data_IF_103887103232
#
_entry.id   IF_103887103232
#
_cell.length_a   1.000
_cell.length_b   1.000
_cell.length_c   1.000
_cell.angle_alpha   90.00
_cell.angle_beta   90.00
_cell.angle_gamma   90.00
#
_symmetry.space_group_name_H-M   'P 1'
#
loop_
_entity.id
_entity.type
_entity.pdbx_description
1 polymer ?
#
# COMPACT_ATOMS: atom_id res chain seq x y z
N UNK A 1 -49.01 -3.27 -64.91
CA UNK A 1 -47.98 -2.18 -64.66
C UNK A 1 -47.77 -2.06 -63.39
N UNK A 2 -46.27 -2.53 -63.01
CA UNK A 2 -45.80 -3.56 -61.67
C UNK A 2 -45.63 -1.97 -61.11
N UNK A 3 -46.34 -1.69 -59.84
CA UNK A 3 -45.66 -0.46 -58.89
C UNK A 3 -45.42 -1.47 -57.56
N UNK A 4 -43.59 -1.19 -57.51
CA UNK A 4 -43.13 -2.03 -56.41
C UNK A 4 -42.82 -1.35 -55.34
N UNK A 5 -42.57 -1.60 -53.90
CA UNK A 5 -41.33 -1.70 -52.96
C UNK A 5 -41.17 -0.20 -51.82
N UNK A 6 -41.82 0.39 -50.65
CA UNK A 6 -40.07 0.19 -50.02
C UNK A 6 -41.13 0.04 -49.05
N UNK A 7 -41.13 -0.34 -48.42
CA UNK A 7 -41.29 -0.61 -46.43
C UNK A 7 -40.18 -0.42 -45.51
N UNK A 8 -39.71 0.66 -45.28
CA UNK A 8 -38.38 0.96 -44.27
C UNK A 8 -38.89 0.59 -43.35
N UNK A 9 -38.70 -0.76 -42.62
CA UNK A 9 -38.55 -1.00 -41.39
C UNK A 9 -37.17 -0.80 -41.10
N UNK A 10 -36.80 0.65 -40.42
CA UNK A 10 -35.77 0.46 -39.62
C UNK A 10 -35.55 -0.18 -37.72
N UNK A 11 -35.66 -1.38 -37.98
CA UNK A 11 -34.88 -2.28 -36.73
C UNK A 11 -33.56 -1.39 -36.39
N UNK A 12 -34.03 -0.59 -35.13
CA UNK A 12 -32.34 -0.38 -34.03
C UNK A 12 -32.38 -0.96 -33.20
N UNK A 13 -31.65 -2.29 -33.53
CA UNK A 13 -30.91 -3.19 -32.50
C UNK A 13 -29.94 -2.18 -31.76
N UNK A 14 -29.92 -2.32 -30.45
CA UNK A 14 -29.26 -1.24 -29.86
C UNK A 14 -28.14 -2.31 -28.76
N UNK A 15 -27.53 -3.16 -30.28
CA UNK A 15 -26.43 -4.00 -29.05
C UNK A 15 -25.81 -3.11 -28.10
N UNK A 16 -25.50 -3.99 -27.00
CA UNK A 16 -24.81 -3.77 -25.90
C UNK A 16 -24.04 -4.01 -26.10
N UNK A 17 -22.78 -2.88 -26.53
CA UNK A 17 -21.83 -3.46 -26.43
C UNK A 17 -21.11 -2.83 -25.10
N UNK A 18 -20.72 -3.94 -24.39
CA UNK A 18 -19.95 -3.89 -22.70
C UNK A 18 -18.84 -3.87 -23.13
N UNK A 19 -19.00 -1.98 -23.28
CA UNK A 19 -17.38 -1.62 -22.72
C UNK A 19 -16.74 -1.42 -21.68
N UNK A 20 -16.61 -2.88 -20.85
CA UNK A 20 -15.71 -2.79 -20.08
C UNK A 20 -14.29 -2.71 -20.53
N UNK A 21 -14.08 -1.46 -20.47
CA UNK A 21 -12.60 -0.65 -20.38
C UNK A 21 -12.38 -1.28 -18.97
N UNK A 22 -11.86 -2.29 -18.63
CA UNK A 22 -10.87 -3.03 -17.87
C UNK A 22 -9.66 -1.70 -18.78
N UNK A 23 -9.92 -0.84 -17.86
CA UNK A 23 -8.72 0.29 -17.58
C UNK A 23 -7.58 -0.97 -17.12
N UNK A 24 -6.68 -1.02 -18.14
CA UNK A 24 -5.74 -1.61 -18.21
C UNK A 24 -4.68 -1.12 -17.07
N UNK A 25 -4.96 -0.89 -15.53
CA UNK A 25 -4.07 -1.08 -14.73
C UNK A 25 -2.64 -1.70 -15.59
N UNK A 26 -1.82 -1.16 -16.07
CA UNK A 26 -0.90 -1.70 -16.77
C UNK A 26 -0.21 -2.89 -16.19
N UNK A 27 -0.14 -3.67 -16.66
CA UNK A 27 1.00 -4.86 -15.94
C UNK A 27 2.68 -4.56 -15.30
N UNK A 28 2.28 -3.22 -15.27
CA UNK A 28 3.49 -2.83 -14.38
C UNK A 28 3.13 -3.20 -12.84
N UNK A 29 3.16 -4.43 -12.23
CA UNK A 29 2.88 -4.59 -10.78
C UNK A 29 3.46 -3.40 -9.75
N UNK A 30 1.82 -3.51 -9.56
CA UNK A 30 2.00 -1.75 -8.60
C UNK A 30 2.72 -2.13 -7.43
N UNK A 31 4.01 -1.91 -7.88
CA UNK A 31 5.36 -1.66 -7.14
C UNK A 31 4.68 -0.44 -5.98
N UNK A 32 4.47 -0.70 -5.16
CA UNK A 32 4.20 0.50 -4.01
C UNK A 32 5.45 1.31 -3.90
N UNK A 33 5.75 2.21 -4.14
CA UNK A 33 6.91 3.04 -4.34
C UNK A 33 7.78 2.93 -2.89
N UNK A 34 7.22 2.67 -2.00
CA UNK A 34 7.73 2.33 -0.53
C UNK A 34 8.30 1.17 0.34
N UNK A 35 7.53 0.32 -0.42
CA UNK A 35 7.48 -1.42 0.03
C UNK A 35 8.13 -2.22 -0.89
N UNK A 36 8.83 -2.03 -2.02
CA UNK A 36 9.37 -3.41 -2.77
C UNK A 36 11.34 -2.82 -2.29
N UNK A 37 11.69 -3.48 -1.41
CA UNK A 37 13.04 -3.42 -1.03
C UNK A 37 13.25 -2.35 -0.48
N UNK A 38 12.76 -1.02 -0.54
CA UNK A 38 13.31 0.17 0.27
C UNK A 38 12.42 -0.27 1.72
N UNK A 39 13.43 -1.13 2.10
CA UNK A 39 13.17 -0.48 4.09
C UNK A 39 14.16 0.48 4.82
N UNK A 40 14.94 1.59 3.91
CA UNK A 40 15.83 2.35 4.41
C UNK A 40 14.55 2.96 5.20
N UNK A 41 14.82 3.38 6.71
CA UNK A 41 13.94 4.39 7.06
C UNK A 41 12.94 3.46 8.25
N UNK A 42 12.36 2.18 7.57
CA UNK A 42 11.85 1.69 8.49
C UNK A 42 12.47 1.31 10.40
N UNK A 43 11.25 1.02 11.22
CA UNK A 43 11.76 0.29 11.88
C UNK A 43 11.27 -1.09 12.31
N UNK A 44 12.59 -1.87 11.96
CA UNK A 44 12.81 -3.00 12.23
C UNK A 44 12.82 -4.10 13.70
N UNK A 45 12.20 -4.90 14.30
CA UNK A 45 12.55 -6.16 14.98
C UNK A 45 12.90 -7.28 14.71
N UNK A 46 13.95 -7.69 15.16
CA UNK A 46 14.15 -9.33 14.73
C UNK A 46 13.05 -10.05 15.47
N UNK A 47 12.93 -10.97 14.82
CA UNK A 47 12.13 -12.00 15.65
C UNK A 47 12.91 -13.20 16.22
N UNK A 48 13.95 -13.71 15.80
CA UNK A 48 14.76 -14.52 16.20
C UNK A 48 16.79 -13.88 16.18
N UNK A 49 17.09 -14.88 16.88
CA UNK A 49 18.44 -14.53 17.67
C UNK A 49 18.96 -14.38 16.34
N UNK A 50 20.09 -13.37 15.86
CA UNK A 50 20.84 -13.34 14.87
C UNK A 50 22.50 -13.53 14.34
N UNK A 51 23.06 -14.44 13.83
CA UNK A 51 24.62 -13.82 14.07
C UNK A 51 25.11 -13.66 12.73
N UNK A 52 25.97 -12.32 12.78
CA UNK A 52 26.90 -12.31 11.26
C UNK A 52 27.02 -10.64 11.33
N UNK A 53 26.55 -9.94 12.28
CA UNK A 53 26.26 -8.22 12.54
C UNK A 53 28.46 -7.97 12.43
N UNK A 54 28.49 -7.28 11.55
CA UNK A 54 30.07 -7.04 11.40
C UNK A 54 30.29 -5.29 11.91
N UNK A 55 30.97 -4.59 12.62
CA UNK A 55 30.63 -3.23 13.39
C UNK A 55 31.59 -2.41 11.89
N UNK A 56 31.28 -1.47 11.46
CA UNK A 56 31.47 -0.67 10.86
C UNK A 56 32.19 0.35 11.57
N UNK A 57 33.68 0.26 11.31
CA UNK A 57 34.31 1.49 11.98
C UNK A 57 35.84 1.89 10.98
N UNK A 58 35.82 3.06 11.30
CA UNK A 58 37.12 3.17 10.55
C UNK A 58 38.71 3.23 11.04
N UNK A 59 38.16 2.90 12.42
CA UNK A 59 39.32 2.54 13.49
C UNK A 59 40.02 0.97 12.93
N UNK A 60 41.33 0.72 12.34
CA UNK A 60 41.96 -0.31 12.34
C UNK A 60 41.85 -1.34 13.11
N UNK A 61 42.06 -1.14 14.76
CA UNK A 61 42.29 -1.75 15.50
C UNK A 61 41.02 -2.17 16.54
N UNK A 62 39.13 -2.38 15.86
CA UNK A 62 38.37 -2.97 16.18
C UNK A 62 38.60 -4.05 15.86
N UNK A 63 37.74 -5.13 17.07
CA UNK A 63 36.97 -6.24 16.31
C UNK A 63 36.69 -6.22 15.35
N UNK A 64 36.78 -6.89 14.12
CA UNK A 64 35.96 -7.07 13.37
C UNK A 64 35.40 -8.24 13.21
N UNK A 65 35.30 -9.04 14.75
CA UNK A 65 34.20 -10.11 14.55
C UNK A 65 32.55 -9.89 14.81
N UNK A 66 32.13 -10.57 13.99
CA UNK A 66 31.05 -10.63 13.90
C UNK A 66 29.74 -11.00 15.50
N UNK A 67 28.80 -10.26 15.14
CA UNK A 67 28.31 -9.89 16.78
C UNK A 67 27.14 -10.81 16.64
N UNK A 68 26.46 -10.98 17.49
CA UNK A 68 24.75 -11.76 17.57
C UNK A 68 23.92 -10.58 18.42
N UNK A 69 23.03 -10.57 17.73
CA UNK A 69 21.60 -9.50 18.04
C UNK A 69 20.73 -10.95 18.28
N UNK A 70 20.03 -10.25 19.85
CA UNK A 70 18.79 -10.93 20.30
C UNK A 70 17.75 -10.98 19.30
N UNK A 71 16.48 -11.90 19.65
CA UNK A 71 15.23 -11.90 19.03
C UNK A 71 14.41 -10.42 19.94
N UNK A 72 13.24 -9.58 19.17
CA UNK A 72 13.22 -8.60 19.41
C UNK A 72 14.32 -7.37 19.43
N UNK A 73 15.16 -7.63 19.36
CA UNK A 73 15.87 -6.27 18.99
C UNK A 73 15.54 -5.52 18.05
N UNK A 74 15.81 -3.96 17.84
CA UNK A 74 15.47 -2.87 16.84
C UNK A 74 16.23 -2.43 16.36
N UNK A 75 16.25 -2.49 15.37
CA UNK A 75 17.50 -1.76 13.89
C UNK A 75 16.54 -0.68 13.11
N UNK A 76 17.45 0.06 12.45
CA UNK A 76 16.92 0.54 11.29
C UNK A 76 17.89 0.48 10.51
N UNK A 77 17.41 0.32 8.73
CA UNK A 77 18.41 0.26 8.16
C UNK A 77 19.04 1.31 7.68
N UNK A 78 20.18 2.10 7.13
CA UNK A 78 20.84 3.16 7.29
C UNK A 78 21.45 3.23 5.58
N UNK A 79 22.15 1.96 4.93
CA UNK A 79 21.83 1.86 3.64
C UNK A 79 22.24 0.33 3.27
N UNK A 80 21.67 0.32 1.82
CA UNK A 80 22.13 -1.03 1.12
C UNK A 80 23.03 -1.32 0.21
N UNK A 81 24.20 -2.40 -0.09
CA UNK A 81 25.16 -2.12 -1.17
C UNK A 81 24.61 -3.60 -1.57
N UNK A 82 25.14 -4.03 -2.68
CA UNK A 82 24.89 -5.79 -3.68
C UNK A 82 25.04 -6.69 -2.60
N UNK A 83 26.35 -6.42 -1.47
CA UNK A 83 26.75 -7.26 -0.67
C UNK A 83 25.96 -7.56 0.67
N UNK A 84 25.83 -6.27 0.90
CA UNK A 84 25.62 -6.44 2.75
C UNK A 84 24.32 -4.87 2.61
N UNK A 85 23.92 -5.27 3.96
CA UNK A 85 22.48 -4.60 4.48
C UNK A 85 23.35 -3.66 5.53
N UNK A 86 23.63 -2.30 5.90
CA UNK A 86 23.69 -1.31 6.85
C UNK A 86 22.69 -1.37 7.91
N UNK A 87 23.20 -1.34 8.89
CA UNK A 87 21.67 -1.53 10.06
C UNK A 87 22.30 -1.11 11.22
N UNK A 88 21.92 0.28 12.28
CA UNK A 88 21.95 0.72 13.42
C UNK A 88 20.95 0.24 14.52
N UNK A 89 21.50 -0.19 15.80
CA UNK A 89 20.71 -0.95 16.68
C UNK A 89 20.24 0.18 17.60
N UNK A 90 18.43 0.40 18.03
CA UNK A 90 18.29 1.09 18.69
C UNK A 90 17.90 0.43 20.27
N UNK A 91 17.37 -0.65 20.07
CA UNK A 91 17.21 -1.27 21.13
C UNK A 91 17.88 -3.00 21.04
N UNK A 92 18.33 -3.39 22.33
CA UNK A 92 19.35 -4.35 21.79
C UNK A 92 18.69 -5.51 23.45
N UNK A 93 18.47 -6.80 22.43
CA UNK A 93 17.86 -7.71 23.56
C UNK A 93 18.92 -8.76 23.75
N UNK A 94 19.34 -9.51 24.68
CA UNK A 94 20.58 -10.42 24.85
C UNK A 94 19.82 -11.72 24.27
N UNK A 95 21.10 -12.56 23.38
CA UNK A 95 19.97 -13.63 22.59
C UNK A 95 19.99 -14.65 23.76
N UNK A 96 18.92 -15.33 23.41
CA UNK A 96 17.89 -16.18 23.95
C UNK A 96 18.54 -18.08 23.62
N UNK A 97 18.83 -18.11 22.24
CA UNK A 97 19.38 -19.33 21.93
C UNK A 97 21.40 -19.22 21.92
N UNK A 98 21.58 -19.98 22.58
CA UNK A 98 22.91 -20.23 22.81
C UNK A 98 23.85 -21.09 21.46
N UNK A 99 23.05 -21.88 21.23
CA UNK A 99 23.48 -22.55 19.70
C UNK A 99 23.67 -21.61 18.47
N UNK A 100 22.91 -19.95 18.10
CA UNK A 100 23.12 -19.98 17.26
C UNK A 100 24.14 -18.52 17.14
N UNK A 101 23.96 -17.89 18.57
CA UNK A 101 24.99 -17.24 19.47
C UNK A 101 26.40 -17.69 19.74
N UNK A 102 26.62 -18.84 20.48
CA UNK A 102 27.57 -19.06 20.92
C UNK A 102 28.19 -18.36 21.78
N UNK A 103 29.22 -18.04 22.19
CA UNK A 103 30.20 -16.84 22.77
C UNK A 103 30.52 -15.70 22.15
N UNK A 104 29.84 -15.33 20.73
CA UNK A 104 29.86 -14.41 20.19
C UNK A 104 29.39 -12.97 21.24
N UNK A 105 30.08 -11.96 21.10
CA UNK A 105 29.67 -10.56 21.93
C UNK A 105 28.42 -10.23 21.33
N UNK A 106 27.51 -9.70 21.84
CA UNK A 106 26.36 -8.91 21.62
C UNK A 106 26.26 -7.60 20.73
N UNK A 107 25.25 -7.41 20.18
CA UNK A 107 25.21 -5.84 19.57
C UNK A 107 25.09 -4.93 19.97
N UNK A 108 25.82 -3.46 19.80
CA UNK A 108 25.25 -2.53 20.81
C UNK A 108 24.56 -1.79 20.36
N UNK A 109 23.72 -0.70 21.25
CA UNK A 109 22.68 -0.03 20.55
C UNK A 109 23.80 1.30 20.20
N UNK A 110 23.56 2.31 19.01
CA UNK A 110 24.07 3.30 18.72
C UNK A 110 25.11 3.17 17.75
N UNK A 111 25.49 1.73 17.49
CA UNK A 111 26.31 0.80 16.58
C UNK A 111 25.85 0.73 15.36
N UNK A 112 26.56 1.37 14.01
CA UNK A 112 26.40 0.59 12.80
C UNK A 112 26.79 -0.72 12.76
N UNK A 113 25.92 -1.76 12.19
CA UNK A 113 26.60 -2.65 11.75
C UNK A 113 26.29 -3.31 9.96
N UNK A 114 27.27 -3.88 9.68
CA UNK A 114 26.91 -4.15 8.09
C UNK A 114 26.48 -5.98 8.27
N UNK A 115 25.71 -6.77 7.54
CA UNK A 115 25.28 -7.90 7.69
C UNK A 115 25.15 -8.46 6.26
N UNK A 116 25.45 -9.65 5.94
CA UNK A 116 25.33 -10.28 4.45
C UNK A 116 24.15 -10.11 3.58
N UNK A 117 23.92 -9.61 2.80
CA UNK A 117 22.53 -9.59 2.25
C UNK A 117 21.27 -11.04 2.09
N UNK A 118 22.40 -12.03 2.08
CA UNK A 118 21.90 -13.69 1.90
C UNK A 118 21.64 -13.75 3.70
N UNK A 119 22.02 -13.43 4.37
CA UNK A 119 21.86 -13.68 6.19
C UNK A 119 20.88 -12.61 6.17
N UNK A 120 20.69 -11.52 6.05
CA UNK A 120 19.54 -10.75 6.36
C UNK A 120 18.03 -11.20 5.67
N UNK A 121 18.35 -11.34 4.34
CA UNK A 121 16.77 -12.05 3.76
C UNK A 121 16.51 -13.10 4.20
N UNK A 122 17.45 -14.22 4.97
CA UNK A 122 17.04 -15.55 5.24
C UNK A 122 16.33 -15.02 7.20
N UNK A 123 16.59 -13.79 7.44
CA UNK A 123 16.15 -13.74 8.75
C UNK A 123 15.08 -13.19 8.92
N UNK A 124 13.56 -13.46 9.82
CA UNK A 124 12.46 -13.15 9.97
C UNK A 124 12.73 -12.05 10.77
N UNK A 125 11.68 -10.46 9.96
CA UNK A 125 11.66 -9.26 10.32
C UNK A 125 9.68 -8.96 10.74
N UNK A 126 10.40 -7.56 11.88
CA UNK A 126 9.12 -7.06 11.96
C UNK A 126 9.05 -5.86 11.48
N UNK A 127 8.55 -5.42 10.75
CA UNK A 127 8.45 -3.95 9.89
C UNK A 127 7.18 -3.44 10.97
N UNK A 128 7.42 -2.25 11.86
CA UNK A 128 6.79 -1.00 12.14
C UNK A 128 7.20 0.22 11.97
N UNK A 129 5.95 0.87 11.49
CA UNK A 129 6.39 2.16 11.19
C UNK A 129 5.48 2.96 10.49
N UNK A 130 6.28 4.35 9.90
CA UNK A 130 5.23 5.37 8.59
C UNK A 130 5.37 4.26 7.40
N UNK A 131 4.76 4.40 6.58
CA UNK A 131 4.23 4.20 5.62
C UNK A 131 3.60 5.22 4.28
N UNK A 132 4.01 5.60 3.60
CA UNK A 132 3.94 6.28 2.25
C UNK A 132 3.17 6.02 1.31
N UNK A 133 3.01 6.70 0.31
CA UNK A 133 3.03 6.28 -0.95
C UNK A 133 1.62 6.73 -1.85
N UNK A 134 1.55 5.99 -3.22
CA UNK A 134 0.47 6.13 -3.97
C UNK A 134 -0.79 5.57 -3.64
N UNK A 135 -2.14 5.89 -2.99
CA UNK A 135 -3.25 4.74 -3.35
C UNK A 135 -4.23 5.12 -4.62
N UNK A 136 -4.07 4.10 -5.66
CA UNK A 136 -5.32 3.99 -6.13
C UNK A 136 -6.81 3.58 -5.92
N UNK A 137 -7.79 3.93 -5.36
CA UNK A 137 -9.26 3.70 -4.78
C UNK A 137 -10.25 3.83 -6.36
N UNK A 138 -10.10 2.13 -6.52
CA UNK A 138 -10.99 1.98 -7.79
C UNK A 138 -12.56 1.89 -7.91
N UNK A 139 -13.23 1.60 -6.73
CA UNK A 139 -14.16 1.30 -6.43
C UNK A 139 -14.91 2.02 -5.23
N UNK A 140 -14.75 3.44 -5.55
CA UNK A 140 -15.98 3.75 -4.04
C UNK A 140 -17.53 3.50 -4.34
N UNK A 141 -17.88 3.38 -3.30
CA UNK A 141 -19.57 3.30 -3.13
C UNK A 141 -19.97 4.54 -2.18
N UNK A 142 -20.73 4.99 -2.94
CA UNK A 142 -21.43 5.56 -2.36
C UNK A 142 -23.07 5.70 -2.91
N UNK A 143 -23.88 6.37 -1.75
CA UNK A 143 -25.77 6.34 -1.84
C UNK A 143 -26.29 7.91 -2.75
N UNK A 144 -26.91 7.95 -3.97
CA UNK A 144 -27.11 8.82 -4.85
C UNK A 144 -28.25 9.51 -3.88
N UNK A 145 -28.71 10.21 -4.10
CA UNK A 145 -30.78 11.25 -3.99
C UNK A 145 -31.52 9.91 -4.41
N UNK A 146 -31.30 9.61 -5.24
CA UNK A 146 -32.51 8.25 -5.48
C UNK A 146 -32.44 6.95 -5.05
N UNK A 147 -31.57 7.26 -3.83
CA UNK A 147 -31.05 5.86 -3.50
C UNK A 147 -30.28 4.58 -4.17
N UNK A 148 -29.61 4.94 -5.55
CA UNK A 148 -29.05 4.10 -5.87
C UNK A 148 -27.61 4.36 -5.54
N UNK A 149 -26.73 3.29 -6.11
CA UNK A 149 -25.38 2.92 -5.92
C UNK A 149 -24.20 3.53 -6.87
N UNK A 150 -24.19 4.69 -6.80
CA UNK A 150 -22.76 5.26 -7.45
C UNK A 150 -21.50 5.03 -7.76
N UNK A 151 -20.83 4.60 -8.53
CA UNK A 151 -19.70 4.06 -8.46
C UNK A 151 -18.44 5.18 -9.23
N UNK A 152 -17.56 5.43 -8.35
CA UNK A 152 -16.26 6.27 -8.95
C UNK A 152 -14.65 5.97 -8.40
N UNK A 153 -13.87 6.48 -9.00
CA UNK A 153 -12.38 6.56 -8.99
C UNK A 153 -11.87 7.44 -8.31
N UNK A 154 -11.04 7.31 -7.59
CA UNK A 154 -9.80 7.85 -6.91
C UNK A 154 -8.21 7.72 -6.93
N UNK A 155 -7.45 8.72 -7.42
CA UNK A 155 -5.86 8.60 -7.25
C UNK A 155 -5.62 9.61 -6.00
N UNK A 156 -4.65 9.42 -5.18
CA UNK A 156 -4.49 9.98 -3.61
C UNK A 156 -2.95 9.63 -3.20
N UNK A 157 -2.02 10.54 -2.62
CA UNK A 157 -1.26 10.07 -1.78
C UNK A 157 -1.95 9.37 -0.63
N UNK A 158 -1.33 8.40 0.06
CA UNK A 158 -1.47 8.00 1.43
C UNK A 158 -0.23 7.60 2.30
N UNK A 159 -0.65 8.01 3.75
CA UNK A 159 0.55 8.00 4.82
C UNK A 159 -0.45 7.18 5.54
N UNK A 160 0.26 5.58 6.13
CA UNK A 160 -0.15 4.98 7.42
C UNK A 160 0.80 4.73 8.11
N UNK A 161 0.07 3.70 8.72
CA UNK A 161 1.06 2.98 10.04
C UNK A 161 0.88 1.79 9.83
N UNK A 162 2.34 1.25 10.14
CA UNK A 162 2.57 -0.37 9.60
C UNK A 162 2.51 -1.02 11.46
N UNK A 163 1.22 -1.82 11.47
CA UNK A 163 1.01 -2.30 12.72
C UNK A 163 1.44 -3.95 12.70
N UNK A 164 2.16 -4.88 13.46
CA UNK A 164 2.89 -6.22 13.24
C UNK A 164 1.85 -6.98 14.26
N UNK A 165 0.83 -6.11 14.94
CA UNK A 165 0.20 -7.28 16.01
C UNK A 165 -0.72 -8.18 15.71
N UNK A 166 -1.29 -8.32 13.89
CA UNK A 166 -1.40 -9.53 13.57
C UNK A 166 -0.49 -10.31 12.75
N UNK A 167 1.07 -9.99 13.17
CA UNK A 167 2.26 -10.85 12.11
C UNK A 167 2.04 -12.18 12.90
N UNK A 168 1.71 -13.13 13.89
CA UNK A 168 2.07 -14.22 14.28
C UNK A 168 0.98 -14.98 13.68
N UNK A 169 -0.53 -14.68 13.17
CA UNK A 169 -1.44 -15.10 11.71
C UNK A 169 -0.88 -14.95 10.77
N UNK A 170 0.25 -14.43 10.32
CA UNK A 170 0.78 -14.28 9.06
C UNK A 170 0.53 -12.71 8.14
N UNK A 171 -0.43 -11.87 8.60
CA UNK A 171 -0.80 -10.79 8.15
C UNK A 171 -0.36 -9.77 8.74
N UNK A 172 -0.15 -8.80 8.04
CA UNK A 172 0.06 -7.11 8.51
C UNK A 172 -1.12 -6.36 8.18
N UNK A 173 -1.63 -5.52 9.48
CA UNK A 173 -2.53 -4.64 9.45
C UNK A 173 -2.02 -3.32 9.16
N UNK A 174 -2.42 -2.25 8.27
CA UNK A 174 -1.96 -0.93 8.08
C UNK A 174 -3.21 -0.27 8.43
N UNK A 175 -3.46 0.59 9.51
CA UNK A 175 -4.31 2.02 9.24
C UNK A 175 -3.56 2.82 8.37
N UNK A 176 -4.77 3.19 7.77
CA UNK A 176 -4.36 4.10 6.85
C UNK A 176 -4.90 5.47 6.80
N UNK A 177 -4.53 6.72 6.38
CA UNK A 177 -5.11 7.75 5.51
C UNK A 177 -4.49 8.46 4.72
N UNK A 178 -5.64 8.80 3.47
CA UNK A 178 -5.44 9.09 2.14
C UNK A 178 -6.18 10.48 1.83
N UNK A 179 -5.78 11.35 1.10
CA UNK A 179 -6.15 12.56 1.05
C UNK A 179 -6.10 12.91 -0.31
N UNK A 180 -6.59 13.44 -1.18
CA UNK A 180 -6.34 13.52 -3.34
C UNK A 180 -7.22 14.15 -3.68
N UNK A 181 -6.87 14.10 -5.17
CA UNK A 181 -7.43 14.73 -5.92
C UNK A 181 -8.46 13.54 -6.69
N UNK A 182 -9.78 13.72 -6.98
CA UNK A 182 -10.66 12.67 -7.02
C UNK A 182 -11.41 13.41 -8.53
N UNK A 183 -11.56 12.51 -9.29
CA UNK A 183 -13.01 12.39 -10.24
C UNK A 183 -14.32 12.09 -9.84
N UNK A 184 -14.76 13.18 -9.98
CA UNK A 184 -16.66 12.24 -9.56
C UNK A 184 -17.32 12.82 -10.97
N UNK A 185 -18.36 12.20 -11.52
CA UNK A 185 -19.13 12.44 -12.41
C UNK A 185 -20.85 12.99 -11.74
N UNK A 186 -20.94 14.21 -12.41
CA UNK A 186 -22.28 14.79 -12.04
C UNK A 186 -23.41 15.08 -13.41
N UNK A 187 -24.65 14.63 -12.96
CA UNK A 187 -25.46 15.12 -14.40
C UNK A 187 -25.44 16.49 -14.20
N UNK A 188 -25.45 17.11 -16.03
CA UNK A 188 -25.13 18.03 -16.30
C UNK A 188 -26.28 18.98 -16.43
N UNK A 189 -27.15 19.75 -16.13
CA UNK A 189 -28.28 19.97 -16.28
C UNK A 189 -28.85 20.46 -17.58
N UNK A 190 -27.64 21.21 -17.93
CA UNK A 190 -28.00 21.54 -19.71
C UNK A 190 -27.65 20.86 -20.63
N UNK A 191 -27.17 19.65 -20.42
CA UNK A 191 -26.79 18.49 -21.90
C UNK A 191 -26.88 17.35 -20.88
N UNK A 192 -27.42 16.29 -21.90
CA UNK A 192 -28.14 14.78 -21.76
C UNK A 192 -26.77 14.03 -21.45
N UNK A 193 -25.61 14.56 -21.16
CA UNK A 193 -24.13 13.75 -20.65
C UNK A 193 -23.78 14.23 -19.15
N UNK A 194 -23.21 12.90 -18.60
CA UNK A 194 -22.71 13.52 -17.56
C UNK A 194 -21.08 13.80 -17.54
N UNK A 195 -20.96 15.04 -16.82
CA UNK A 195 -19.81 16.02 -16.50
C UNK A 195 -18.70 15.36 -15.47
N UNK A 196 -17.49 14.98 -15.49
CA UNK A 196 -16.73 15.17 -14.51
C UNK A 196 -16.18 16.25 -14.20
N UNK A 197 -15.85 16.25 -12.47
CA UNK A 197 -15.60 17.19 -12.03
C UNK A 197 -14.80 17.02 -11.02
N UNK A 198 -13.66 17.70 -10.93
CA UNK A 198 -12.41 17.47 -9.85
C UNK A 198 -13.46 17.71 -8.66
N UNK A 199 -12.93 16.91 -7.53
CA UNK A 199 -13.25 16.79 -6.27
C UNK A 199 -11.95 16.63 -5.26
N UNK A 200 -11.90 17.42 -4.08
CA UNK A 200 -11.01 17.05 -2.87
C UNK A 200 -11.72 15.73 -2.27
N UNK A 201 -10.65 14.30 -2.14
CA UNK A 201 -10.99 13.25 -1.68
C UNK A 201 -10.28 13.24 -0.30
N UNK A 202 -10.81 13.06 0.94
CA UNK A 202 -10.09 12.50 1.50
C UNK A 202 -10.83 11.04 2.37
N UNK A 203 -10.06 10.39 2.84
CA UNK A 203 -10.29 8.76 3.28
C UNK A 203 -9.31 8.20 4.65
N UNK A 204 -10.20 7.47 5.51
CA UNK A 204 -9.36 6.59 6.33
C UNK A 204 -9.50 5.15 6.65
N UNK A 205 -9.14 4.61 6.77
CA UNK A 205 -9.16 2.59 6.75
C UNK A 205 -8.30 1.82 7.04
N UNK A 206 -8.30 0.78 6.55
CA UNK A 206 -7.39 -0.24 6.85
C UNK A 206 -6.97 -1.28 5.46
N UNK A 207 -5.70 -1.52 5.12
CA UNK A 207 -5.28 -2.15 4.60
C UNK A 207 -4.95 -3.73 5.33
N UNK A 208 -5.01 -4.80 4.87
CA UNK A 208 -4.22 -5.99 4.93
C UNK A 208 -3.54 -6.68 3.88
N UNK A 209 -2.33 -6.85 4.47
CA UNK A 209 -1.82 -7.68 3.54
C UNK A 209 -1.05 -9.37 4.25
N UNK A 210 -0.52 -10.01 3.47
CA UNK A 210 -0.25 -11.49 3.92
C UNK A 210 1.53 -10.99 3.74
N UNK A 211 2.30 -11.66 4.81
CA UNK A 211 3.68 -11.54 5.32
C UNK A 211 4.26 -12.52 4.08
N UNK A 212 3.46 -13.94 3.83
CA UNK A 212 3.92 -14.96 3.09
C UNK A 212 3.77 -14.76 1.41
N UNK A 213 3.15 -13.45 1.34
CA UNK A 213 3.03 -13.57 -0.36
C UNK A 213 2.61 -11.91 -0.53
N UNK A 214 3.44 -10.88 -1.01
CA UNK A 214 3.49 -9.32 -0.71
C UNK A 214 2.07 -9.18 -1.91
N UNK A 215 1.86 -10.54 -3.13
CA UNK A 215 0.92 -10.46 -3.81
C UNK A 215 -0.49 -9.98 -3.17
N UNK A 216 -0.71 -10.61 -2.28
CA UNK A 216 -2.34 -10.72 -1.97
C UNK A 216 -2.32 -9.20 -0.72
N UNK A 217 -3.42 -8.50 -1.61
CA UNK A 217 -3.87 -7.52 -0.75
C UNK A 217 -5.37 -7.15 -0.23
N UNK A 218 -5.93 -6.80 0.38
CA UNK A 218 -7.22 -6.36 0.73
C UNK A 218 -7.14 -4.73 1.63
N UNK A 219 -8.63 -4.54 1.33
CA UNK A 219 -8.55 -3.51 2.20
C UNK A 219 -10.37 -2.73 2.11
N UNK A 220 -10.46 -1.97 2.93
CA UNK A 220 -11.74 -1.18 2.98
C UNK A 220 -11.26 0.07 3.55
N UNK A 221 -12.06 1.19 2.97
CA UNK A 221 -11.60 2.79 2.96
C UNK A 221 -12.76 3.05 3.44
N UNK A 222 -13.20 4.08 4.11
CA UNK A 222 -14.00 5.00 4.59
C UNK A 222 -14.26 6.82 4.07
N UNK A 223 -14.54 6.87 3.46
CA UNK A 223 -14.65 8.55 3.29
C UNK A 223 -15.27 9.33 2.22
N UNK A 224 -15.16 10.72 2.40
CA UNK A 224 -15.98 12.08 1.62
C UNK A 224 -15.47 12.98 0.97
N UNK A 225 -15.77 13.17 -0.28
CA UNK A 225 -15.76 13.71 -1.17
C UNK A 225 -16.07 15.83 -0.88
N UNK A 226 -15.31 16.57 -1.14
CA UNK A 226 -15.57 17.76 -1.09
C UNK A 226 -15.59 18.07 -2.03
N UNK A 227 -16.75 18.86 -2.66
CA UNK A 227 -16.98 19.68 -3.94
C UNK A 227 -17.48 21.14 -3.46
N UNK A 228 -17.41 22.36 -4.77
CA UNK A 228 -17.49 23.64 -4.38
C UNK A 228 -18.98 23.75 -4.42
N UNK A 229 -19.37 24.54 -3.40
CA UNK A 229 -21.09 25.02 -3.66
C UNK A 229 -21.48 24.79 -4.96
N UNK A 230 -20.93 25.34 -6.40
CA UNK A 230 -21.34 25.49 -7.29
C UNK A 230 -22.03 24.02 -8.14
N UNK A 231 -20.72 23.33 -7.77
CA UNK A 231 -20.73 21.83 -8.54
C UNK A 231 -22.14 20.70 -7.82
N UNK A 232 -22.00 21.01 -6.41
CA UNK A 232 -23.40 20.11 -5.59
C UNK A 232 -24.10 20.58 -6.49
N UNK A 233 -25.23 21.52 -7.32
CA UNK A 233 -26.31 21.91 -7.32
C UNK A 233 -26.67 21.28 -8.27
N UNK A 234 -25.92 20.11 -9.17
CA UNK A 234 -26.38 19.32 -9.94
C UNK A 234 -26.38 17.59 -9.16
N UNK A 235 -25.88 17.45 -8.51
CA UNK A 235 -25.71 16.47 -7.45
C UNK A 235 -25.09 16.53 -6.04
N UNK A 236 -26.43 16.94 -5.31
CA UNK A 236 -26.27 17.22 -3.65
C UNK A 236 -25.51 15.68 -3.09
N UNK A 237 -25.87 14.86 -3.64
CA UNK A 237 -25.31 13.01 -3.32
C UNK A 237 -23.89 13.56 -3.11
N UNK A 238 -23.00 14.15 -3.08
CA UNK A 238 -21.44 14.50 -3.83
C UNK A 238 -20.82 14.18 -2.42
N UNK A 239 -21.51 14.80 -1.49
CA UNK A 239 -20.97 15.47 -0.28
C UNK A 239 -21.37 14.14 0.97
N UNK A 240 -22.13 12.90 0.56
CA UNK A 240 -22.27 11.66 1.14
C UNK A 240 -20.87 10.71 1.52
N UNK A 241 -20.85 10.35 2.31
CA UNK A 241 -19.82 9.50 2.43
C UNK A 241 -19.57 7.96 1.89
N UNK A 242 -18.91 8.18 1.62
CA UNK A 242 -18.29 6.52 0.40
C UNK A 242 -17.61 5.47 1.38
N UNK A 243 -17.82 4.33 1.20
CA UNK A 243 -16.90 2.88 0.97
C UNK A 243 -16.22 2.57 0.07
N UNK A 244 -14.99 2.09 0.16
CA UNK A 244 -14.19 1.06 -1.10
C UNK A 244 -13.69 0.04 -0.26
N UNK A 245 -14.25 -1.22 -1.13
CA UNK A 245 -13.56 -2.58 -0.60
C UNK A 245 -12.51 -2.65 -2.09
N UNK A 246 -11.52 -3.16 -1.57
CA UNK A 246 -10.71 -3.64 -2.68
C UNK A 246 -10.14 -4.93 -2.19
N UNK A 247 -9.86 -6.25 -3.22
CA UNK A 247 -8.96 -7.53 -3.21
C UNK A 247 -8.24 -7.55 -4.31
N UNK A 248 -6.92 -7.25 -3.97
CA UNK A 248 -5.66 -7.40 -5.23
C UNK A 248 -4.95 -8.05 -4.91
N UNK A 249 -4.79 -9.20 -5.98
CA UNK A 249 -3.96 -10.14 -6.50
C UNK A 249 -2.94 -10.06 -7.44
N UNK A 250 -1.17 -9.00 -6.63
CA UNK A 250 -0.13 -8.62 -7.85
C UNK A 250 0.27 -10.34 -8.30
N UNK A 251 -0.18 -10.82 -9.81
CA UNK A 251 0.65 -11.69 -10.52
C UNK A 251 2.21 -11.42 -10.76
#
# INVERSE_FOLDING_TARGET
>A
MKNSFALKAAFVTALALSASHALAVGDGDPKYPSSDGNDIGDHLALHTDVYGFVPVTDAADVDKQPRCAGSESSLSITSKTNDFTFVEFHGVQAPKSTDTCGSAKSVQKGTTYKIANSTYNSVAIKATGLSYGALVVPFKFRLGDDKKLVNSATIAPYIGVRWSVLQGFGYELRPVFAAGIALVSVPNEAKTANQNIGAFSASLGFTLSTIKDSKFSAGVLFGKDFVSKDDRKGDPSVVKPWVSLWLGVSI
#
